data_IF_577265252945
#
_entry.id   IF_577265252945
#
_cell.length_a   1.000
_cell.length_b   1.000
_cell.length_c   1.000
_cell.angle_alpha   90.00
_cell.angle_beta   90.00
_cell.angle_gamma   90.00
#
_symmetry.space_group_name_H-M   'P 1'
#
loop_
_entity.id
_entity.type
_entity.pdbx_description
1 polymer ?
#
# COMPACT_ATOMS: atom_id res chain seq x y z
N UNK A 1 -30.14 -0.25 -31.40
CA UNK A 1 -30.68 -1.52 -30.91
C UNK A 1 -30.88 -1.23 -29.66
N UNK A 2 -31.50 -1.50 -29.29
CA UNK A 2 -32.55 -1.64 -27.78
C UNK A 2 -32.10 -1.50 -26.78
N UNK A 3 -32.20 -0.91 -25.96
CA UNK A 3 -31.95 -0.94 -23.79
C UNK A 3 -33.90 -1.56 -23.97
N UNK A 4 -33.94 -2.68 -23.78
CA UNK A 4 -35.48 -3.38 -23.49
C UNK A 4 -35.98 -2.97 -21.40
N UNK A 5 -35.76 -1.85 -20.90
CA UNK A 5 -36.42 -2.06 -19.77
C UNK A 5 -37.94 -2.61 -19.85
N UNK A 6 -38.74 -3.39 -19.39
CA UNK A 6 -39.77 -3.26 -19.13
C UNK A 6 -40.21 -2.80 -17.43
N UNK A 7 -40.96 -2.18 -17.41
CA UNK A 7 -41.41 -1.82 -15.59
C UNK A 7 -42.85 -1.09 -16.09
N UNK A 8 -43.95 -1.85 -15.42
CA UNK A 8 -45.00 -1.47 -15.86
C UNK A 8 -46.25 -0.26 -14.56
N UNK A 9 -46.34 1.06 -15.69
CA UNK A 9 -46.98 2.33 -15.40
C UNK A 9 -48.14 1.86 -14.09
N UNK A 10 -48.88 2.20 -13.33
CA UNK A 10 -49.93 2.43 -12.79
C UNK A 10 -49.59 3.80 -11.96
N UNK A 11 -49.60 5.28 -11.87
CA UNK A 11 -51.17 5.75 -11.91
C UNK A 11 -51.25 6.32 -10.82
N UNK A 12 -51.46 7.70 -10.78
CA UNK A 12 -52.28 8.37 -9.50
C UNK A 12 -51.74 9.95 -9.87
N UNK A 13 -53.18 11.09 -9.77
CA UNK A 13 -52.66 11.83 -10.29
C UNK A 13 -52.62 13.39 -9.27
N UNK A 14 -52.55 14.46 -9.80
CA UNK A 14 -53.23 15.42 -9.64
C UNK A 14 -52.94 16.85 -8.60
N UNK A 15 -52.80 17.97 -9.03
CA UNK A 15 -53.10 19.24 -8.62
C UNK A 15 -51.64 20.05 -7.57
N UNK A 16 -51.38 20.99 -7.66
CA UNK A 16 -50.80 22.03 -7.26
C UNK A 16 -49.95 23.41 -8.28
N UNK A 17 -50.77 24.30 -9.02
CA UNK A 17 -50.04 25.34 -9.43
C UNK A 17 -49.56 26.21 -8.92
N UNK A 18 -48.50 27.02 -9.15
CA UNK A 18 -48.42 28.25 -9.52
C UNK A 18 -47.53 28.60 -10.18
N UNK A 19 -47.48 29.37 -11.91
CA UNK A 19 -46.79 30.37 -12.33
C UNK A 19 -46.35 31.35 -11.42
N UNK A 20 -45.00 31.33 -11.90
CA UNK A 20 -45.18 33.25 -11.34
C UNK A 20 -43.93 33.80 -12.69
N UNK A 21 -44.21 34.73 -14.10
CA UNK A 21 -43.93 35.25 -14.60
C UNK A 21 -43.52 36.18 -14.21
N UNK A 22 -42.06 36.61 -14.33
CA UNK A 22 -41.11 38.31 -14.10
C UNK A 22 -40.89 38.58 -15.70
N UNK A 23 -41.35 38.97 -16.89
CA UNK A 23 -40.19 40.00 -17.56
C UNK A 23 -39.13 40.66 -17.10
N UNK A 24 -38.02 40.40 -17.61
CA UNK A 24 -36.81 41.44 -17.86
C UNK A 24 -36.38 41.44 -18.71
N UNK A 25 -36.33 42.18 -19.74
CA UNK A 25 -35.27 42.65 -20.62
C UNK A 25 -33.74 43.19 -20.77
N UNK A 26 -32.75 42.43 -21.33
CA UNK A 26 -31.73 42.85 -21.20
C UNK A 26 -30.91 42.22 -22.61
N UNK A 27 -31.05 42.51 -23.25
CA UNK A 27 -29.97 42.06 -24.90
C UNK A 27 -28.46 42.88 -24.18
N UNK A 28 -27.96 41.31 -24.34
CA UNK A 28 -26.03 41.79 -24.23
C UNK A 28 -25.72 41.10 -25.57
N UNK A 29 -24.73 41.62 -26.30
CA UNK A 29 -24.09 41.15 -27.64
C UNK A 29 -23.26 40.21 -27.27
N UNK A 30 -22.98 39.21 -27.80
CA UNK A 30 -21.68 38.24 -27.47
C UNK A 30 -21.12 38.15 -28.79
N UNK A 31 -19.57 39.14 -28.97
CA UNK A 31 -19.05 39.01 -29.82
C UNK A 31 -18.18 37.62 -30.28
N UNK A 32 -18.06 36.79 -30.61
CA UNK A 32 -17.48 35.73 -30.91
C UNK A 32 -15.69 35.98 -31.45
N UNK A 33 -15.17 35.88 -30.43
CA UNK A 33 -13.71 36.24 -31.00
C UNK A 33 -13.14 34.75 -31.26
N UNK A 34 -12.61 35.10 -32.21
CA UNK A 34 -12.00 33.48 -33.50
C UNK A 34 -10.64 33.46 -32.97
N UNK A 35 -10.15 32.81 -32.34
CA UNK A 35 -8.60 32.86 -31.95
C UNK A 35 -8.17 31.20 -32.55
N UNK A 36 -6.82 31.75 -33.76
CA UNK A 36 -6.17 30.58 -34.47
C UNK A 36 -5.35 29.96 -33.37
N UNK A 37 -4.70 28.85 -33.92
CA UNK A 37 -3.86 27.82 -32.83
C UNK A 37 -2.59 28.33 -33.73
N UNK A 38 -1.35 29.18 -32.46
CA UNK A 38 -0.22 29.70 -32.92
C UNK A 38 0.53 28.32 -32.61
N UNK A 39 1.11 27.86 -34.01
CA UNK A 39 1.54 26.64 -33.74
C UNK A 39 3.51 27.29 -33.77
N UNK A 40 4.16 27.20 -32.60
CA UNK A 40 5.47 27.70 -32.40
C UNK A 40 5.82 26.22 -32.53
N UNK A 41 6.54 25.65 -33.05
CA UNK A 41 7.48 24.54 -32.29
C UNK A 41 8.79 24.86 -31.96
N UNK A 42 8.68 24.83 -30.70
CA UNK A 42 10.53 24.90 -29.85
C UNK A 42 11.43 23.05 -29.94
N UNK A 43 12.49 22.94 -30.05
CA UNK A 43 12.91 21.92 -30.32
C UNK A 43 13.69 21.81 -29.20
N UNK A 44 12.80 20.70 -28.53
CA UNK A 44 13.75 20.02 -27.63
C UNK A 44 14.56 18.97 -28.32
N UNK A 45 15.97 19.02 -27.46
CA UNK A 45 16.77 18.12 -28.25
C UNK A 45 16.58 16.61 -27.66
N UNK A 46 16.88 15.67 -28.88
CA UNK A 46 16.15 14.49 -27.66
C UNK A 46 17.39 13.95 -26.80
N UNK A 47 17.59 13.63 -25.84
CA UNK A 47 18.64 12.86 -25.03
C UNK A 47 18.59 11.27 -25.58
N UNK A 48 19.51 10.88 -25.83
CA UNK A 48 19.98 9.52 -25.92
C UNK A 48 20.07 8.30 -24.87
N UNK A 49 18.51 7.89 -24.92
CA UNK A 49 18.42 6.90 -23.69
C UNK A 49 18.77 6.00 -23.73
N UNK A 50 20.37 5.99 -23.37
CA UNK A 50 21.04 4.45 -23.13
C UNK A 50 20.01 3.73 -22.18
N UNK A 51 19.79 2.59 -22.49
CA UNK A 51 18.92 1.60 -22.05
C UNK A 51 19.27 1.20 -20.51
N UNK A 52 18.77 2.10 -19.86
CA UNK A 52 18.50 1.43 -18.56
C UNK A 52 18.10 0.44 -18.36
N UNK A 53 18.59 -0.58 -18.49
CA UNK A 53 18.64 -1.91 -18.03
C UNK A 53 17.75 -2.19 -16.72
N UNK A 54 16.43 -2.34 -16.27
CA UNK A 54 16.00 -2.54 -15.04
C UNK A 54 16.60 -3.92 -14.99
N UNK A 55 17.49 -3.68 -14.15
CA UNK A 55 18.59 -5.09 -13.57
C UNK A 55 17.45 -6.01 -12.90
N UNK A 56 17.48 -7.17 -13.64
CA UNK A 56 16.48 -8.37 -12.85
C UNK A 56 16.94 -8.32 -11.72
N UNK A 57 15.36 -8.16 -10.78
CA UNK A 57 15.34 -7.57 -9.44
C UNK A 57 15.85 -8.83 -8.71
N UNK A 58 17.11 -8.74 -8.18
CA UNK A 58 17.97 -9.83 -7.77
C UNK A 58 16.72 -10.66 -7.24
N UNK A 59 17.28 -12.52 -7.38
CA UNK A 59 16.95 -13.04 -6.62
C UNK A 59 17.62 -12.88 -5.41
N UNK A 60 17.18 -13.06 -4.25
CA UNK A 60 17.66 -12.89 -2.58
C UNK A 60 18.98 -13.68 -2.90
N UNK A 61 20.10 -13.05 -1.92
CA UNK A 61 21.41 -13.40 -1.78
C UNK A 61 21.11 -14.86 -0.94
N UNK A 62 21.23 -15.85 -1.76
CA UNK A 62 21.74 -17.03 -1.24
C UNK A 62 22.81 -17.32 -0.22
N UNK A 63 22.16 -17.51 1.16
CA UNK A 63 22.89 -17.47 2.65
C UNK A 63 24.68 -17.38 1.96
N UNK A 64 24.96 -16.17 1.93
CA UNK A 64 26.80 -16.02 1.86
C UNK A 64 27.02 -14.56 0.70
N UNK A 65 26.10 -13.81 0.71
CA UNK A 65 26.23 -12.62 0.75
C UNK A 65 27.06 -11.49 1.77
N UNK A 66 27.43 -10.40 1.37
CA UNK A 66 28.17 -9.77 2.37
C UNK A 66 27.26 -8.81 2.99
N UNK A 67 27.02 -8.99 4.96
CA UNK A 67 25.98 -8.23 5.24
C UNK A 67 25.39 -7.00 4.81
N UNK A 68 24.35 -6.46 4.59
CA UNK A 68 24.15 -5.05 3.81
C UNK A 68 23.62 -4.06 5.36
N UNK A 69 23.48 -2.40 4.55
CA UNK A 69 23.06 -2.00 5.90
C UNK A 69 21.82 -1.53 5.09
N UNK A 70 20.60 -1.87 5.75
CA UNK A 70 19.38 -1.91 4.90
C UNK A 70 18.34 -1.14 6.02
N UNK A 71 17.92 -0.09 5.09
CA UNK A 71 16.97 0.97 6.02
C UNK A 71 15.34 0.24 5.69
N UNK A 72 15.13 0.08 6.66
CA UNK A 72 13.30 -0.66 6.21
C UNK A 72 11.98 0.53 6.32
N UNK A 73 11.47 0.97 5.52
CA UNK A 73 10.29 1.85 5.52
C UNK A 73 9.61 1.62 5.68
N UNK A 74 8.54 1.41 6.51
CA UNK A 74 7.32 1.05 7.06
C UNK A 74 6.46 2.52 6.85
N UNK A 75 5.68 2.27 5.84
CA UNK A 75 4.61 3.47 5.48
C UNK A 75 2.85 2.74 5.17
N UNK A 76 2.86 1.13 4.49
CA UNK A 76 1.76 1.17 3.83
C UNK A 76 1.64 -0.25 4.88
N UNK A 77 2.43 -1.13 5.32
CA UNK A 77 2.59 -2.19 6.05
C UNK A 77 2.78 -2.10 7.64
N UNK A 78 2.24 -1.53 8.44
CA UNK A 78 2.66 -1.34 10.00
C UNK A 78 2.80 -3.47 10.79
N UNK A 79 3.28 -3.72 10.16
CA UNK A 79 3.51 -5.53 10.78
C UNK A 79 4.39 -5.97 10.93
N UNK A 80 4.86 -6.39 11.94
CA UNK A 80 6.21 -7.93 12.28
C UNK A 80 5.37 -8.82 11.16
N UNK A 81 4.32 -9.54 11.44
CA UNK A 81 3.73 -10.29 11.07
C UNK A 81 3.62 -10.46 9.29
N UNK A 82 3.84 -11.18 8.99
CA UNK A 82 3.50 -11.78 7.71
C UNK A 82 4.02 -10.59 6.54
N UNK A 83 5.41 -10.64 6.87
CA UNK A 83 6.47 -9.21 6.55
C UNK A 83 7.15 -9.50 5.52
N UNK A 84 7.11 -10.22 4.22
CA UNK A 84 8.50 -10.47 3.67
C UNK A 84 9.27 -9.31 3.83
N UNK A 85 9.12 -8.03 3.49
CA UNK A 85 9.91 -6.90 3.12
C UNK A 85 10.41 -6.94 4.83
N UNK A 86 10.71 -7.33 5.60
CA UNK A 86 11.38 -7.11 6.82
C UNK A 86 12.07 -8.73 7.32
N UNK A 87 11.50 -9.43 6.94
CA UNK A 87 12.05 -10.91 6.76
C UNK A 87 13.55 -10.58 5.68
N UNK A 88 13.18 -9.78 4.64
CA UNK A 88 14.50 -10.07 4.36
C UNK A 88 15.63 -8.77 4.43
N UNK A 89 14.87 -7.88 5.05
CA UNK A 89 15.88 -6.58 5.82
C UNK A 89 16.66 -7.29 6.87
N UNK A 90 15.83 -7.64 7.73
CA UNK A 90 16.35 -8.76 9.17
C UNK A 90 17.43 -9.72 8.13
N UNK A 91 17.10 -10.39 7.57
CA UNK A 91 18.29 -11.33 7.17
C UNK A 91 19.49 -10.86 6.43
N UNK A 92 18.89 -10.01 5.20
CA UNK A 92 20.33 -9.25 4.67
C UNK A 92 21.33 -8.69 5.51
N UNK A 93 20.93 -7.92 6.74
CA UNK A 93 21.78 -7.23 7.51
C UNK A 93 22.01 -8.02 8.69
N UNK A 94 22.66 -9.42 8.65
CA UNK A 94 22.75 -10.21 9.45
C UNK A 94 24.51 -10.21 9.51
N UNK A 95 25.33 -9.90 9.85
CA UNK A 95 26.50 -9.81 9.74
C UNK A 95 27.23 -8.55 11.06
N UNK A 96 28.63 -8.80 11.37
CA UNK A 96 29.12 -7.85 11.73
C UNK A 96 29.55 -6.57 11.23
N UNK A 97 29.30 -6.19 9.82
CA UNK A 97 29.52 -5.11 9.07
C UNK A 97 27.59 -4.77 8.51
N UNK A 98 26.70 -5.57 9.16
CA UNK A 98 25.53 -5.38 8.45
C UNK A 98 24.49 -4.24 9.60
N UNK A 99 23.95 -3.33 8.95
CA UNK A 99 22.81 -2.41 9.70
C UNK A 99 21.41 -3.14 9.56
N UNK A 100 20.52 -2.60 10.54
CA UNK A 100 18.84 -2.46 10.43
C UNK A 100 18.46 -1.40 11.22
N UNK A 101 17.83 -0.34 10.14
CA UNK A 101 17.16 0.45 10.17
C UNK A 101 15.79 0.50 9.78
N UNK A 102 14.75 0.26 10.87
CA UNK A 102 13.27 0.51 11.05
C UNK A 102 13.25 1.78 11.00
N UNK A 103 12.25 2.76 10.11
CA UNK A 103 11.88 4.02 9.80
C UNK A 103 10.48 4.15 9.43
N UNK A 104 10.09 4.93 10.24
CA UNK A 104 8.40 5.43 9.21
C UNK A 104 8.79 6.62 9.35
N UNK A 105 8.28 7.55 8.33
CA UNK A 105 7.92 9.08 7.93
C UNK A 105 6.29 9.59 8.67
N UNK A 106 6.39 10.72 9.30
CA UNK A 106 5.45 11.17 9.79
C UNK A 106 4.82 12.33 9.36
N UNK A 107 4.28 11.86 8.03
CA UNK A 107 4.03 12.86 7.62
C UNK A 107 2.71 13.88 7.63
N UNK A 108 2.83 14.95 7.22
CA UNK A 108 1.36 15.91 7.57
C UNK A 108 -0.39 15.24 7.10
N UNK A 109 -0.28 13.99 6.55
CA UNK A 109 -2.17 13.97 6.21
C UNK A 109 -1.88 12.21 6.80
N UNK A 110 -0.48 11.76 7.79
CA UNK A 110 -0.34 10.55 8.62
C UNK A 110 -2.06 10.42 8.97
N UNK A 111 -2.36 9.20 8.92
CA UNK A 111 -4.25 8.97 9.25
C UNK A 111 -3.74 8.94 11.00
N UNK A 112 -4.95 8.81 11.66
CA UNK A 112 -5.16 8.70 13.00
C UNK A 112 -5.08 6.89 13.57
N UNK A 113 -5.13 6.25 12.43
CA UNK A 113 -4.96 5.06 12.50
C UNK A 113 -3.73 4.03 12.16
N UNK A 114 -3.17 5.34 11.40
CA UNK A 114 -1.43 4.26 11.23
C UNK A 114 -0.35 4.80 11.89
N UNK A 115 -0.83 5.92 12.68
CA UNK A 115 -0.33 6.65 13.82
C UNK A 115 -0.71 5.88 15.44
N UNK A 116 -1.89 4.86 15.53
CA UNK A 116 -1.62 3.89 16.26
C UNK A 116 -1.33 2.88 16.50
N UNK A 117 -1.36 2.45 14.83
CA UNK A 117 -0.28 1.15 13.93
C UNK A 117 1.16 1.55 14.41
N UNK A 118 1.97 2.70 14.38
CA UNK A 118 3.10 2.91 14.22
C UNK A 118 3.27 2.74 15.50
N UNK A 119 3.05 3.54 16.65
CA UNK A 119 3.04 3.95 18.07
C UNK A 119 2.97 1.79 18.56
N UNK A 120 2.11 0.93 18.15
CA UNK A 120 2.17 -0.54 18.51
C UNK A 120 3.27 -1.31 18.11
N UNK A 121 3.84 -1.15 16.58
CA UNK A 121 4.49 -1.57 16.07
C UNK A 121 5.70 -1.24 16.72
N UNK A 122 6.27 0.01 17.11
CA UNK A 122 7.38 0.46 18.00
C UNK A 122 7.34 -0.17 19.24
N UNK A 123 6.24 -0.41 20.20
CA UNK A 123 6.28 -1.35 21.54
C UNK A 123 6.37 -2.30 21.11
N UNK A 124 6.00 -3.13 19.60
CA UNK A 124 6.20 -4.84 19.83
C UNK A 124 7.92 -4.69 19.34
N UNK A 125 8.08 -3.37 18.63
CA UNK A 125 9.62 -3.75 18.29
C UNK A 125 10.82 -3.79 19.34
N UNK A 126 10.63 -2.87 20.14
CA UNK A 126 10.90 -2.79 21.61
C UNK A 126 11.28 -4.51 22.41
N UNK A 127 10.21 -4.87 22.22
CA UNK A 127 10.13 -5.74 23.07
C UNK A 127 11.17 -7.11 22.33
N UNK A 128 11.48 -7.07 21.36
CA UNK A 128 12.28 -8.08 20.37
C UNK A 128 13.30 -7.46 20.13
N UNK A 129 13.84 -6.59 20.97
CA UNK A 129 15.00 -5.87 20.68
C UNK A 129 15.96 -4.48 19.92
N UNK A 130 14.69 -4.25 19.08
CA UNK A 130 14.69 -3.33 18.36
C UNK A 130 13.98 -2.34 18.79
N UNK A 131 13.95 -0.81 17.31
CA UNK A 131 13.35 0.36 18.05
C UNK A 131 12.52 1.05 16.49
N UNK A 132 11.74 1.54 16.60
CA UNK A 132 11.51 2.30 15.18
C UNK A 132 11.34 3.52 15.40
N UNK A 133 12.62 3.87 14.06
CA UNK A 133 12.56 5.40 14.11
C UNK A 133 12.29 6.26 13.64
N UNK A 134 11.07 7.29 13.85
CA UNK A 134 10.13 8.61 13.72
C UNK A 134 11.07 9.28 12.99
N UNK A 135 10.50 10.06 12.22
CA UNK A 135 10.95 11.32 11.67
C UNK A 135 9.96 12.08 10.97
N UNK A 136 9.51 13.39 11.03
CA UNK A 136 8.78 13.90 10.46
C UNK A 136 9.62 14.82 9.43
N UNK A 137 8.76 14.58 8.22
CA UNK A 137 9.13 15.39 7.17
C UNK A 137 7.96 14.53 5.60
N UNK A 138 8.99 14.62 4.44
CA UNK A 138 8.59 14.07 3.54
C UNK A 138 9.40 12.73 3.26
N UNK A 139 9.08 11.50 2.84
CA UNK A 139 9.45 10.58 2.93
C UNK A 139 11.17 10.41 1.23
N UNK A 140 10.28 11.24 0.30
CA UNK A 140 11.64 11.14 -0.46
C UNK A 140 12.91 12.34 -0.42
N UNK A 141 12.63 13.10 0.93
CA UNK A 141 13.69 13.71 1.23
C UNK A 141 14.43 13.25 2.77
N UNK A 142 13.76 12.69 3.44
CA UNK A 142 14.04 12.00 4.65
C UNK A 142 14.82 10.85 4.67
N UNK A 143 14.63 9.79 3.87
CA UNK A 143 14.94 8.68 3.78
C UNK A 143 16.28 8.42 3.15
N UNK A 144 16.38 9.44 1.86
CA UNK A 144 17.89 9.65 1.06
C UNK A 144 19.10 10.07 2.06
N UNK A 145 18.54 11.13 2.96
CA UNK A 145 18.94 12.05 4.15
C UNK A 145 20.21 11.03 4.94
N UNK A 146 18.68 9.68 5.46
CA UNK A 146 19.12 9.25 6.64
C UNK A 146 19.82 7.77 5.55
N UNK A 147 19.73 7.19 4.39
CA UNK A 147 20.62 6.88 4.09
C UNK A 147 21.96 7.24 3.55
N UNK A 148 22.06 8.35 3.61
CA UNK A 148 23.68 9.01 3.72
C UNK A 148 24.27 9.43 4.76
N UNK A 149 23.19 9.81 6.08
CA UNK A 149 24.34 9.70 7.10
C UNK A 149 24.29 8.83 7.72
N UNK A 150 23.48 7.21 7.60
CA UNK A 150 23.92 6.22 7.74
C UNK A 150 24.54 5.15 7.34
N UNK A 151 25.14 5.45 5.80
CA UNK A 151 25.71 4.95 4.92
C UNK A 151 25.05 3.24 4.46
N UNK A 152 23.41 3.70 4.55
CA UNK A 152 22.76 2.58 3.91
C UNK A 152 23.29 2.32 2.45
N UNK A 153 23.02 0.72 2.34
CA UNK A 153 23.19 0.27 0.45
C UNK A 153 21.82 -0.23 0.21
N UNK A 154 20.52 -0.26 1.07
CA UNK A 154 19.39 -0.46 0.37
C UNK A 154 17.98 -0.07 1.24
N UNK A 155 17.17 0.25 0.74
CA UNK A 155 16.07 0.73 1.17
C UNK A 155 14.77 -0.55 0.41
N UNK A 156 14.31 -0.97 1.55
CA UNK A 156 13.25 -1.76 1.61
C UNK A 156 12.16 -1.49 2.13
N UNK A 157 10.76 -1.47 1.62
CA UNK A 157 9.14 -1.28 1.71
C UNK A 157 8.59 -2.10 1.48
N UNK A 158 7.09 -2.65 1.80
CA UNK A 158 6.12 -3.41 1.38
C UNK A 158 5.50 -2.06 -0.21
N UNK A 159 5.04 -2.52 -1.47
CA UNK A 159 4.65 -1.92 -2.37
C UNK A 159 3.01 -1.51 -1.87
N UNK A 160 2.53 -0.54 -2.48
CA UNK A 160 1.29 0.03 -2.28
C UNK A 160 0.48 0.01 -3.58
N UNK A 161 -1.11 -0.34 -3.46
CA UNK A 161 -2.34 -0.02 -4.73
C UNK A 161 -2.43 1.86 -4.77
N UNK A 162 -2.25 2.61 -3.69
CA UNK A 162 -2.98 3.47 -3.32
C UNK A 162 -1.65 4.81 -4.34
N UNK A 163 -2.85 5.92 -5.14
CA UNK A 163 -2.13 6.52 -5.88
C UNK A 163 -0.90 7.08 -5.30
N UNK A 164 -1.60 7.52 -3.88
CA UNK A 164 -0.51 8.47 -3.37
C UNK A 164 1.23 8.06 -2.86
N UNK A 165 0.59 7.04 -2.27
CA UNK A 165 1.57 6.14 -1.88
C UNK A 165 2.61 5.62 -3.15
N UNK A 166 1.95 5.17 -4.00
CA UNK A 166 3.03 4.68 -5.83
C UNK A 166 3.28 5.82 -6.41
N UNK A 167 2.88 7.24 -6.16
CA UNK A 167 3.14 8.60 -6.40
C UNK A 167 5.07 8.69 -5.14
N UNK A 168 5.09 8.46 -4.28
CA UNK A 168 5.50 9.01 -2.70
C UNK A 168 6.96 7.51 -3.71
N UNK A 169 6.61 6.56 -3.75
CA UNK A 169 7.68 5.10 -3.72
C UNK A 169 8.64 6.22 -5.61
N UNK A 170 7.22 6.58 -6.02
CA UNK A 170 8.02 6.88 -7.48
C UNK A 170 9.23 7.74 -7.23
N UNK A 171 8.64 9.15 -6.35
CA UNK A 171 9.51 10.10 -5.95
C UNK A 171 10.68 9.71 -5.11
N UNK A 172 10.81 8.69 -4.81
CA UNK A 172 11.65 8.20 -3.49
C UNK A 172 12.83 7.27 -4.69
N UNK A 173 12.36 6.88 -5.95
CA UNK A 173 12.88 5.62 -6.75
C UNK A 173 13.44 7.14 -7.40
N UNK A 174 13.18 8.10 -7.75
CA UNK A 174 13.77 9.48 -8.57
C UNK A 174 14.80 9.63 -7.52
N UNK A 175 14.80 10.03 -6.08
CA UNK A 175 15.80 10.61 -5.40
C UNK A 175 17.24 9.83 -4.91
N UNK A 176 16.47 8.49 -4.67
CA UNK A 176 17.39 7.51 -4.82
C UNK A 176 18.55 7.17 -6.10
N UNK A 177 18.11 7.35 -7.17
CA UNK A 177 18.62 7.22 -8.24
C UNK A 177 19.83 8.19 -8.56
N UNK A 178 20.14 9.19 -8.18
CA UNK A 178 21.33 9.83 -7.54
C UNK A 178 21.95 9.39 -6.73
N UNK A 179 22.10 8.37 -6.10
CA UNK A 179 22.79 7.71 -5.18
C UNK A 179 23.01 6.44 -5.21
N UNK A 180 24.20 5.40 -4.54
CA UNK A 180 24.29 3.78 -5.19
C UNK A 180 23.68 2.98 -4.19
N UNK A 181 22.18 3.77 -3.63
CA UNK A 181 21.11 3.12 -2.59
C UNK A 181 19.94 2.20 -3.44
N UNK A 182 19.74 0.69 -3.71
CA UNK A 182 19.04 0.17 -3.97
C UNK A 182 17.94 0.79 -3.23
N UNK A 183 16.53 0.29 -3.91
CA UNK A 183 15.35 0.32 -3.44
C UNK A 183 14.76 -0.82 -3.92
N UNK A 184 13.99 -1.86 -3.04
CA UNK A 184 13.61 -2.58 -3.38
C UNK A 184 11.91 -2.73 -2.53
N UNK A 185 10.98 -3.15 -3.16
CA UNK A 185 10.04 -2.95 -3.07
C UNK A 185 8.97 -4.38 -3.24
N UNK A 186 8.45 -5.06 -1.67
CA UNK A 186 7.57 -6.40 -1.97
C UNK A 186 6.41 -6.29 -1.32
N UNK A 187 5.44 -7.50 -1.81
CA UNK A 187 4.26 -7.70 -2.20
C UNK A 187 3.82 -8.29 -0.60
N UNK A 188 3.69 -7.76 0.26
CA UNK A 188 2.93 -8.12 1.53
C UNK A 188 1.23 -7.67 1.37
N UNK A 189 0.54 -7.27 1.17
CA UNK A 189 -0.74 -6.67 0.92
C UNK A 189 -1.46 -7.45 0.08
N UNK A 190 -0.88 -8.69 -0.46
CA UNK A 190 -1.62 -9.46 -1.23
C UNK A 190 -2.02 -10.99 -0.60
N UNK A 191 -2.72 -11.60 -1.04
CA UNK A 191 -2.81 -13.15 -0.93
C UNK A 191 -2.13 -14.24 -1.35
N UNK A 192 -1.42 -13.27 -3.01
CA UNK A 192 -0.36 -14.03 -3.40
C UNK A 192 0.66 -12.81 -4.37
N UNK A 193 1.64 -13.10 -4.37
CA UNK A 193 2.63 -12.54 -4.95
C UNK A 193 2.29 -12.32 -6.34
N UNK A 194 2.21 -10.74 -6.47
CA UNK A 194 1.37 -11.16 -8.24
C UNK A 194 2.43 -10.81 -9.25
N UNK A 195 3.78 -10.71 -9.35
CA UNK A 195 5.15 -10.76 -9.38
C UNK A 195 5.52 -12.44 -10.17
N UNK A 196 4.87 -13.16 -9.23
CA UNK A 196 5.05 -14.28 -9.51
C UNK A 196 3.92 -15.44 -10.22
N UNK A 197 2.73 -14.35 -9.85
CA UNK A 197 1.24 -14.75 -11.04
C UNK A 197 0.97 -14.35 -12.34
N UNK A 198 0.45 -14.98 -13.08
CA UNK A 198 -0.29 -14.30 -14.37
C UNK A 198 -1.17 -13.06 -14.16
N UNK A 199 -1.69 -12.44 -15.21
CA UNK A 199 -2.97 -11.72 -15.38
C UNK A 199 -3.60 -12.78 -15.46
N UNK A 200 -5.00 -12.72 -13.90
CA UNK A 200 -5.86 -13.42 -13.62
C UNK A 200 -7.38 -12.55 -14.45
N UNK A 201 -8.27 -12.79 -14.34
CA UNK A 201 -9.85 -12.01 -14.13
C UNK A 201 -9.70 -12.07 -12.86
N UNK A 202 -10.97 -11.51 -12.12
CA UNK A 202 -11.10 -11.75 -10.83
C UNK A 202 -11.80 -13.06 -10.37
N UNK A 203 -12.86 -13.49 -12.04
CA UNK A 203 -13.21 -14.99 -11.45
C UNK A 203 -12.20 -15.78 -11.20
N UNK A 204 -10.89 -15.65 -11.70
CA UNK A 204 -10.08 -16.61 -11.60
C UNK A 204 -9.26 -16.71 -10.79
N UNK A 205 -9.10 -15.55 -9.91
CA UNK A 205 -8.55 -14.95 -8.42
C UNK A 205 -9.80 -15.53 -7.76
N UNK A 206 -10.95 -15.35 -7.58
CA UNK A 206 -11.72 -16.02 -6.71
C UNK A 206 -11.46 -17.46 -6.94
N UNK A 207 -11.82 -18.08 -8.07
CA UNK A 207 -11.51 -19.32 -8.02
C UNK A 207 -9.91 -20.52 -7.13
N UNK A 208 -8.90 -19.10 -7.70
CA UNK A 208 -8.18 -20.17 -7.36
C UNK A 208 -7.48 -19.47 -5.43
N UNK A 209 -8.58 -18.68 -5.28
CA UNK A 209 -8.59 -18.34 -3.60
C UNK A 209 -9.47 -19.63 -2.75
N UNK A 210 -10.47 -19.84 -3.66
CA UNK A 210 -11.34 -21.01 -2.86
C UNK A 210 -10.65 -22.60 -3.15
N UNK A 211 -9.81 -22.76 -4.14
CA UNK A 211 -9.15 -23.99 -4.44
C UNK A 211 -7.68 -24.18 -3.51
N UNK A 212 -6.86 -23.28 -3.51
CA UNK A 212 -5.45 -23.49 -2.64
C UNK A 212 -5.91 -22.74 -1.33
N UNK A 213 -5.46 -23.73 -0.58
CA UNK A 213 -6.55 -23.74 0.70
C UNK A 213 -5.08 -23.37 1.60
N UNK A 214 -4.35 -22.76 1.14
CA UNK A 214 -2.86 -21.80 1.53
C UNK A 214 -2.65 -20.66 0.73
N UNK A 215 -2.54 -19.60 1.25
CA UNK A 215 -1.77 -18.50 0.11
C UNK A 215 -0.60 -18.70 0.73
N UNK A 216 0.32 -18.36 -0.40
CA UNK A 216 1.91 -18.32 -0.19
C UNK A 216 2.17 -18.22 1.58
N UNK A 217 2.79 -19.61 2.08
CA UNK A 217 3.16 -19.31 3.33
C UNK A 217 3.53 -18.34 3.72
N UNK A 218 2.69 -17.55 5.52
CA UNK A 218 2.72 -17.01 6.05
C UNK A 218 4.23 -16.57 6.89
N UNK A 219 4.53 -15.51 6.41
CA UNK A 219 6.23 -15.27 6.98
C UNK A 219 5.51 -15.32 8.62
N UNK A 220 6.60 -15.76 9.39
CA UNK A 220 6.42 -15.82 11.29
C UNK A 220 6.88 -14.90 11.52
N UNK A 221 6.44 -13.77 12.20
CA UNK A 221 7.19 -12.43 12.78
C UNK A 221 8.51 -13.17 13.43
N UNK A 222 9.31 -12.22 13.33
CA UNK A 222 10.90 -12.30 13.68
C UNK A 222 10.82 -12.70 15.89
N UNK A 223 11.44 -13.54 16.15
CA UNK A 223 11.31 -13.74 17.85
C UNK A 223 12.50 -13.20 17.96
N UNK A 224 13.64 -12.63 17.03
CA UNK A 224 14.53 -11.37 18.09
C UNK A 224 14.98 -10.11 16.99
N UNK A 225 15.28 -9.18 16.96
CA UNK A 225 15.30 -8.09 16.01
C UNK A 225 16.46 -7.82 16.65
N UNK A 226 17.55 -7.12 15.28
CA UNK A 226 18.50 -5.96 15.05
C UNK A 226 18.64 -5.10 16.19
N UNK A 227 19.48 -4.99 16.87
CA UNK A 227 19.14 -2.97 17.86
C UNK A 227 20.03 -2.66 16.92
N UNK A 228 19.38 -1.18 17.05
CA UNK A 228 19.60 0.07 16.09
C UNK A 228 21.04 0.40 15.77
N UNK A 229 21.35 1.14 14.59
CA UNK A 229 22.93 1.47 14.66
C UNK A 229 22.88 2.44 16.08
N UNK A 230 24.23 2.52 17.24
CA UNK A 230 24.25 3.51 17.81
C UNK A 230 24.23 4.82 17.75
N UNK A 231 24.50 5.58 16.83
CA UNK A 231 24.46 6.70 16.74
C UNK A 231 23.16 7.39 16.35
N UNK A 232 21.99 6.71 16.19
CA UNK A 232 20.45 6.78 15.88
C UNK A 232 20.09 7.64 16.92
N UNK A 233 19.80 8.46 16.76
CA UNK A 233 18.86 9.97 17.82
C UNK A 233 17.35 9.26 17.19
N UNK A 234 16.70 9.34 18.82
CA UNK A 234 15.39 8.33 19.02
C UNK A 234 14.35 10.02 19.10
N UNK A 235 13.47 10.19 17.99
CA UNK A 235 12.34 11.33 18.83
C UNK A 235 11.35 10.77 19.46
N UNK A 236 10.76 11.25 20.52
CA UNK A 236 9.47 10.72 21.17
C UNK A 236 8.37 11.34 20.15
N UNK A 237 7.77 11.23 19.17
CA UNK A 237 7.30 11.83 18.60
C UNK A 237 5.83 11.07 18.61
N UNK A 238 5.85 9.78 18.79
CA UNK A 238 4.72 9.07 18.76
C UNK A 238 4.45 8.32 20.72
N UNK A 239 4.58 9.22 21.51
CA UNK A 239 4.55 8.72 23.03
C UNK A 239 2.93 9.14 23.45
N UNK A 240 2.35 9.60 22.95
CA UNK A 240 1.21 10.86 24.10
C UNK A 240 -0.18 9.98 23.80
N UNK A 241 -0.51 9.12 23.09
CA UNK A 241 -1.74 8.13 22.85
C UNK A 241 -1.69 7.27 22.11
N UNK A 242 -2.55 6.32 22.03
CA UNK A 242 -3.04 5.49 21.42
C UNK A 242 -2.26 4.13 20.72
N UNK A 243 -2.68 3.17 22.28
CA UNK A 243 -2.30 1.47 22.27
C UNK A 243 -3.53 1.13 21.56
N UNK A 244 -3.90 1.02 20.34
CA UNK A 244 -5.20 0.24 19.74
C UNK A 244 -4.69 0.33 17.65
N UNK A 245 -3.54 -0.16 17.90
CA UNK A 245 -3.11 -0.93 16.15
C UNK A 245 -3.74 -1.84 15.76
N UNK A 246 -2.85 -3.33 15.72
CA UNK A 246 -2.95 -4.27 15.54
C UNK A 246 -3.75 -4.72 16.84
N UNK A 247 -4.11 -4.54 17.68
CA UNK A 247 -4.70 -5.34 18.97
C UNK A 247 -6.06 -4.82 18.66
N UNK A 248 -6.47 -3.48 18.12
CA UNK A 248 -7.72 -3.21 17.82
C UNK A 248 -8.36 -3.62 17.14
N UNK A 249 -7.43 -3.99 15.81
CA UNK A 249 -7.81 -4.72 14.72
C UNK A 249 -8.45 -6.33 15.32
N UNK A 250 -7.53 -7.21 16.05
CA UNK A 250 -8.18 -8.62 16.44
C UNK A 250 -8.57 -8.53 17.22
N UNK A 251 -8.85 -7.80 18.59
CA UNK A 251 -10.07 -7.03 19.06
C UNK A 251 -11.18 -7.44 18.31
N UNK A 252 -11.42 -6.80 17.21
CA UNK A 252 -13.02 -6.22 16.57
C UNK A 252 -12.84 -7.71 15.91
N UNK A 253 -11.97 -8.34 15.04
CA UNK A 253 -12.20 -9.78 14.80
C UNK A 253 -12.41 -10.99 16.03
N UNK A 254 -12.19 -11.00 17.24
CA UNK A 254 -12.67 -11.95 17.62
C UNK A 254 -13.99 -11.54 18.61
N UNK A 255 -14.46 -10.21 18.38
CA UNK A 255 -15.95 -9.52 18.97
C UNK A 255 -16.44 -10.17 18.11
N UNK A 256 -16.81 -10.56 17.05
CA UNK A 256 -17.34 -10.56 15.99
C UNK A 256 -17.85 -11.84 15.30
N UNK A 257 -19.18 -12.63 16.08
CA UNK A 257 -19.84 -14.24 15.90
C UNK A 257 -20.41 -14.16 14.55
N UNK A 258 -21.24 -15.28 14.52
CA UNK A 258 -21.12 -15.79 12.85
C UNK A 258 -22.52 -15.23 12.08
N UNK A 259 -22.86 -14.93 11.10
CA UNK A 259 -23.56 -14.06 10.39
C UNK A 259 -23.51 -13.01 9.47
N UNK A 260 -24.19 -12.89 8.28
CA UNK A 260 -23.71 -12.33 7.17
C UNK A 260 -24.34 -10.64 7.64
N UNK A 261 -25.03 -10.16 7.92
CA UNK A 261 -24.47 -8.90 8.54
C UNK A 261 -23.76 -8.03 9.47
N UNK A 262 -23.08 -9.72 10.16
CA UNK A 262 -22.14 -8.92 11.02
C UNK A 262 -20.86 -8.96 10.49
N UNK A 263 -20.97 -9.84 9.11
CA UNK A 263 -19.64 -9.88 7.89
C UNK A 263 -19.40 -8.15 7.59
N UNK A 264 -20.51 -7.78 6.98
CA UNK A 264 -21.01 -6.28 6.83
C UNK A 264 -20.07 -5.30 7.11
N UNK A 265 -20.23 -5.30 8.59
CA UNK A 265 -20.09 -4.60 9.96
C UNK A 265 -18.39 -4.46 9.86
N UNK A 266 -18.01 -6.08 10.24
CA UNK A 266 -16.80 -6.48 9.99
C UNK A 266 -15.67 -5.93 8.92
N UNK A 267 -16.42 -5.84 7.82
CA UNK A 267 -15.36 -5.74 6.59
C UNK A 267 -15.49 -3.66 6.18
N UNK A 268 -16.07 -2.27 7.07
CA UNK A 268 -16.26 -1.58 7.50
C UNK A 268 -15.05 -1.73 8.48
N UNK A 269 -15.32 -1.83 10.02
CA UNK A 269 -14.42 -2.22 10.75
C UNK A 269 -12.80 -2.59 10.48
N UNK A 270 -12.80 -3.24 9.74
CA UNK A 270 -11.57 -3.69 9.15
C UNK A 270 -10.54 -3.18 8.49
N UNK A 271 -11.40 -2.58 7.30
CA UNK A 271 -10.89 -1.84 6.37
C UNK A 271 -10.27 -0.75 6.42
N UNK A 272 -10.07 -0.29 7.50
CA UNK A 272 -8.46 0.71 7.82
C UNK A 272 -7.76 0.26 8.03
N UNK A 273 -7.82 -0.91 9.39
CA UNK A 273 -6.76 -1.99 9.54
C UNK A 273 -6.18 -2.28 8.88
N UNK A 274 -6.25 -3.22 7.71
CA UNK A 274 -6.00 -3.58 6.08
C UNK A 274 -5.21 -2.80 5.88
N UNK A 275 -6.31 -1.09 5.43
CA UNK A 275 -5.39 -0.39 4.71
C UNK A 275 -3.66 -0.15 5.16
N UNK A 276 -4.32 0.31 6.46
CA UNK A 276 -2.31 0.91 7.10
C UNK A 276 -1.71 -0.97 7.63
N UNK A 277 -1.98 -1.79 6.91
CA UNK A 277 -1.26 -3.14 7.14
C UNK A 277 -1.08 -3.67 8.13
N UNK A 278 -1.81 -3.03 9.53
CA UNK A 278 -1.80 -3.19 11.07
C UNK A 278 -2.35 -4.89 11.18
N UNK A 279 -2.79 -5.46 10.16
CA UNK A 279 -2.98 -6.64 9.95
C UNK A 279 -3.33 -7.42 8.79
N UNK A 280 -2.62 -8.65 8.61
CA UNK A 280 -2.58 -9.39 7.40
C UNK A 280 -3.41 -9.93 6.63
N UNK A 281 -3.60 -9.22 5.07
CA UNK A 281 -4.72 -10.10 4.36
C UNK A 281 -4.79 -11.52 4.44
N UNK A 282 -3.66 -12.56 4.35
CA UNK A 282 -3.42 -14.01 4.61
C UNK A 282 -4.01 -14.48 5.72
N UNK A 283 -3.86 -13.72 7.24
CA UNK A 283 -4.17 -13.88 8.47
C UNK A 283 -5.79 -14.13 8.65
N UNK A 284 -6.00 -13.03 8.06
CA UNK A 284 -7.73 -12.47 7.89
C UNK A 284 -8.17 -13.66 6.73
N UNK A 285 -7.96 -14.19 5.69
CA UNK A 285 -8.58 -14.93 5.09
C UNK A 285 -8.32 -16.86 5.81
N UNK A 286 -7.34 -16.86 6.34
CA UNK A 286 -7.15 -17.92 7.82
C UNK A 286 -8.32 -18.17 8.64
N UNK A 287 -8.47 -16.70 8.89
CA UNK A 287 -9.35 -16.97 10.29
C UNK A 287 -10.84 -16.80 10.23
N UNK A 288 -11.17 -15.97 8.50
CA UNK A 288 -12.53 -16.54 8.07
C UNK A 288 -12.77 -17.65 7.64
N UNK A 289 -11.97 -18.43 7.01
CA UNK A 289 -12.14 -19.84 7.06
C UNK A 289 -12.13 -20.90 8.27
N UNK A 290 -11.35 -20.42 9.16
CA UNK A 290 -11.27 -21.34 10.78
C UNK A 290 -12.92 -21.34 11.31
N UNK A 291 -13.48 -19.53 10.88
CA UNK A 291 -14.79 -19.51 11.96
C UNK A 291 -15.88 -19.63 10.86
N UNK A 292 -16.17 -19.92 9.67
CA UNK A 292 -17.60 -19.93 8.68
C UNK A 292 -16.99 -21.28 7.53
N UNK A 293 -15.88 -22.15 7.59
CA UNK A 293 -15.58 -22.69 6.73
C UNK A 293 -15.69 -22.49 4.73
N UNK A 294 -16.16 -21.25 4.60
CA UNK A 294 -16.44 -20.46 3.71
C UNK A 294 -15.83 -19.67 3.03
N UNK A 295 -14.83 -19.95 1.94
CA UNK A 295 -13.89 -18.97 1.23
C UNK A 295 -14.73 -17.91 0.39
N UNK A 296 -16.33 -17.97 0.33
CA UNK A 296 -16.75 -17.31 -0.82
C UNK A 296 -17.75 -16.55 0.51
N UNK A 297 -17.34 -15.43 1.29
CA UNK A 297 -17.67 -14.76 2.17
C UNK A 297 -17.54 -13.19 2.20
N UNK A 298 -17.95 -12.25 2.31
CA UNK A 298 -17.63 -11.03 1.86
C UNK A 298 -16.35 -10.44 2.26
N UNK A 299 -15.85 -10.50 3.25
CA UNK A 299 -14.02 -10.80 4.13
C UNK A 299 -13.31 -11.18 2.71
N UNK A 300 -13.64 -12.62 2.36
CA UNK A 300 -12.82 -13.10 1.29
C UNK A 300 -13.25 -12.91 0.13
N UNK A 301 -14.05 -12.06 -0.50
CA UNK A 301 -14.28 -11.62 -1.69
C UNK A 301 -13.70 -10.16 -1.42
N UNK A 302 -13.29 -9.41 -0.47
CA UNK A 302 -12.67 -8.44 -0.26
C UNK A 302 -10.94 -8.77 -0.79
N UNK A 303 -10.33 -9.76 0.21
CA UNK A 303 -9.68 -10.06 -0.16
C UNK A 303 -8.77 -10.38 -1.80
N UNK A 304 -9.84 -11.33 -2.14
CA UNK A 304 -9.67 -11.30 -3.35
C UNK A 304 -9.83 -9.79 -4.42
N UNK A 305 -10.35 -9.28 -4.28
CA UNK A 305 -10.73 -7.68 -4.66
C UNK A 305 -8.84 -7.26 -5.13
N UNK A 306 -8.61 -6.92 -3.36
CA UNK A 306 -7.31 -6.58 -3.20
C UNK A 306 -6.06 -6.75 -3.47
N UNK A 307 -6.13 -8.65 -4.01
CA UNK A 307 -4.84 -9.34 -4.44
C UNK A 307 -5.13 -8.71 -6.16
N UNK A 308 -6.23 -8.73 -6.54
CA UNK A 308 -6.39 -8.15 -8.05
C UNK A 308 -5.78 -6.97 -8.05
N UNK A 309 -6.23 -6.03 -7.75
CA UNK A 309 -5.42 -4.32 -7.13
C UNK A 309 -4.35 -4.34 -7.23
N UNK A 310 -3.12 -5.34 -6.48
CA UNK A 310 -2.34 -5.41 -5.74
C UNK A 310 -1.37 -6.16 -8.01
N UNK A 311 -2.34 -7.08 -8.76
CA UNK A 311 -1.81 -7.32 -9.66
C UNK A 311 -2.42 -6.75 -11.02
N UNK A 312 -2.94 -5.87 -11.04
CA UNK A 312 -3.28 -4.71 -12.33
C UNK A 312 -2.25 -3.57 -11.91
N UNK A 313 -1.79 -3.26 -11.13
CA UNK A 313 -1.00 -2.19 -10.26
C UNK A 313 0.28 -2.66 -10.84
N UNK A 314 0.65 -4.20 -10.28
CA UNK A 314 2.17 -4.67 -10.82
C UNK A 314 2.14 -5.22 -12.42
N UNK A 315 0.85 -4.80 -13.25
CA UNK A 315 0.94 -5.07 -14.63
C UNK A 315 1.09 -3.88 -15.43
N UNK A 316 0.32 -3.09 -14.72
CA UNK A 316 0.20 -1.26 -15.06
C UNK A 316 1.53 -0.45 -14.88
N UNK A 317 2.28 -1.55 -13.87
CA UNK A 317 3.57 -0.37 -13.76
C UNK A 317 5.05 -0.63 -14.14
N UNK A 318 4.80 -1.84 -15.03
CA UNK A 318 5.62 -2.84 -15.18
C UNK A 318 5.89 -2.06 -16.59
N UNK A 319 7.13 -1.52 -16.89
CA UNK A 319 7.63 -0.38 -17.92
C UNK A 319 7.42 -1.30 -18.96
N UNK A 320 7.47 -2.49 -19.40
CA UNK A 320 7.46 -3.46 -20.53
C UNK A 320 6.01 -3.67 -21.05
N UNK A 321 5.06 -2.45 -21.19
CA UNK A 321 3.97 -2.51 -21.59
C UNK A 321 3.28 -0.60 -21.58
N UNK A 322 4.32 -0.07 -21.89
CA UNK A 322 3.59 1.63 -21.28
C UNK A 322 3.84 1.59 -23.67
N UNK A 323 4.50 1.11 -23.88
CA UNK A 323 4.53 1.25 -25.52
C UNK A 323 4.00 0.32 -26.27
N UNK A 324 2.33 0.12 -26.54
CA UNK A 324 1.45 -0.43 -27.54
C UNK A 324 0.25 0.72 -27.28
#
# INVERSE_FOLDING_TARGET
MAFVSGAFSKGLELKGARTCVVAGSARMSVATVSLAPNTATIPVPSPEFERVSLGRFGAPNAAGGKPKRVLMWFHTDLRLDDNEALTKAIDGSRGPQGAFLPVFVLEKNTSKTALQGAAELRSRMQKLGSELLVVRGIASEVLPALCRKYRMDAVYYNRSVTATSVSSEKTLQKALMKSSVSLEGFWSNALFNPERQQKHSIGEYSSIVAKKATSEGVFRAPSKMPALPRDVELTNELEASFGRGAHAAQKALEKLGKGPCKQQKMVVELREHIACGTISPRALLEQARKQNGNTRGRLAQEMVWRTYMCSVVNHTSSPVKQAV
#
